data_IF_573418252158
#
_entry.id   IF_573418252158
#
_cell.length_a   1.000
_cell.length_b   1.000
_cell.length_c   1.000
_cell.angle_alpha   90.00
_cell.angle_beta   90.00
_cell.angle_gamma   90.00
#
_symmetry.space_group_name_H-M   'P 1'
#
loop_
_entity.id
_entity.type
_entity.pdbx_description
1 polymer ?
#
# COMPACT_ATOMS: atom_id res chain seq x y z
N UNK A 1 12.69 7.22 -29.89
CA UNK A 1 11.68 6.21 -28.71
C UNK A 1 13.17 5.60 -27.83
N UNK A 2 12.69 5.46 -26.47
CA UNK A 2 11.50 5.12 -25.63
C UNK A 2 11.34 6.16 -24.27
N UNK A 3 10.59 6.47 -24.07
CA UNK A 3 10.61 6.85 -22.67
C UNK A 3 10.50 5.88 -21.33
N UNK A 4 11.82 6.24 -20.94
CA UNK A 4 11.76 4.89 -19.57
C UNK A 4 10.76 5.25 -18.64
N UNK A 5 9.74 4.36 -18.57
CA UNK A 5 9.05 4.03 -17.54
C UNK A 5 9.57 4.40 -15.79
N UNK A 6 8.71 5.14 -15.39
CA UNK A 6 9.12 5.52 -14.05
C UNK A 6 9.53 4.41 -12.78
N UNK A 7 9.39 3.07 -13.34
CA UNK A 7 9.68 1.94 -12.69
C UNK A 7 11.06 1.45 -13.13
N UNK A 8 12.15 1.73 -12.34
CA UNK A 8 13.51 0.90 -12.27
C UNK A 8 13.07 -0.34 -11.72
N UNK A 9 12.70 -1.74 -12.83
CA UNK A 9 12.42 -3.04 -12.30
C UNK A 9 13.65 -3.68 -12.00
N UNK A 10 14.93 -2.85 -12.19
CA UNK A 10 16.23 -3.32 -11.71
C UNK A 10 16.31 -4.87 -12.50
N UNK A 11 16.02 -5.08 -13.81
CA UNK A 11 16.31 -6.35 -14.40
C UNK A 11 15.39 -7.74 -13.54
N UNK A 12 14.71 -7.61 -12.76
CA UNK A 12 14.10 -8.36 -12.13
C UNK A 12 12.16 -8.48 -12.17
N UNK A 13 12.24 -10.00 -12.21
CA UNK A 13 10.06 -9.95 -11.44
C UNK A 13 10.06 -9.37 -10.55
N UNK A 14 8.81 -8.60 -10.70
CA UNK A 14 8.09 -7.94 -8.90
C UNK A 14 8.33 -8.72 -7.87
N UNK A 15 7.91 -9.90 -7.89
CA UNK A 15 8.03 -10.29 -6.73
C UNK A 15 9.25 -10.76 -5.88
N UNK A 16 10.37 -11.02 -6.92
CA UNK A 16 12.05 -11.03 -6.64
C UNK A 16 12.41 -9.84 -6.12
N UNK A 17 11.96 -9.20 -7.26
CA UNK A 17 12.69 -7.15 -6.68
C UNK A 17 11.81 -7.21 -5.25
N UNK A 18 10.60 -7.19 -5.06
CA UNK A 18 10.40 -6.50 -3.84
C UNK A 18 10.69 -7.33 -2.41
N UNK A 19 11.06 -8.86 -2.73
CA UNK A 19 11.84 -10.15 -1.64
C UNK A 19 13.09 -9.27 -1.32
N UNK A 20 14.08 -8.66 -2.67
CA UNK A 20 15.17 -8.37 -2.18
C UNK A 20 15.15 -7.06 -1.64
N UNK A 21 14.66 -5.73 -2.39
CA UNK A 21 14.42 -4.19 -1.72
C UNK A 21 14.08 -4.50 0.25
N UNK A 22 13.02 -5.72 0.20
CA UNK A 22 12.74 -5.50 1.68
C UNK A 22 13.77 -5.96 2.69
N UNK A 23 14.61 -6.92 2.13
CA UNK A 23 15.86 -7.80 2.87
C UNK A 23 16.84 -6.43 2.90
N UNK A 24 17.56 -5.97 1.74
CA UNK A 24 18.51 -4.45 1.95
C UNK A 24 17.95 -3.33 2.81
N UNK A 25 16.68 -3.40 3.22
CA UNK A 25 15.69 -2.41 3.94
C UNK A 25 16.14 -2.76 5.34
N UNK A 26 15.85 -4.15 5.54
CA UNK A 26 15.95 -4.79 7.09
C UNK A 26 17.08 -4.77 7.35
N UNK A 27 18.34 -5.13 6.18
CA UNK A 27 19.69 -4.80 7.01
C UNK A 27 19.93 -3.94 6.88
N UNK A 28 19.85 -2.72 6.35
CA UNK A 28 20.25 -1.24 6.42
C UNK A 28 19.87 -0.93 7.92
N UNK A 29 18.66 -1.43 8.37
CA UNK A 29 17.98 -0.77 9.64
C UNK A 29 18.76 -1.20 11.05
N UNK A 30 19.00 -2.78 10.51
CA UNK A 30 20.24 -3.43 11.65
C UNK A 30 21.42 -3.60 11.70
N UNK A 31 22.08 -2.93 10.65
CA UNK A 31 23.79 -3.00 10.83
C UNK A 31 23.87 -1.33 10.53
N UNK A 32 23.11 -0.34 10.39
CA UNK A 32 22.97 1.37 10.36
C UNK A 32 23.56 0.81 8.76
N UNK A 33 24.57 0.42 7.87
CA UNK A 33 25.28 0.65 7.00
C UNK A 33 25.37 -0.74 5.88
N UNK A 34 25.30 -0.40 4.50
CA UNK A 34 25.49 -1.90 3.70
C UNK A 34 25.80 -1.16 2.77
N UNK A 35 26.75 -1.96 1.89
CA UNK A 35 27.43 -1.97 0.96
C UNK A 35 26.41 -2.08 -0.67
N UNK A 36 26.00 -1.38 -1.32
CA UNK A 36 25.15 -1.87 -2.61
C UNK A 36 25.29 -0.75 -3.66
N UNK A 37 24.89 -1.88 -4.54
CA UNK A 37 24.99 -0.66 -6.35
C UNK A 37 24.14 0.39 -6.19
N UNK A 38 24.77 1.52 -6.49
CA UNK A 38 24.04 3.17 -6.93
C UNK A 38 22.43 2.73 -7.06
N UNK A 39 22.10 2.09 -8.04
CA UNK A 39 20.55 1.80 -8.85
C UNK A 39 19.81 1.09 -7.21
N UNK A 40 20.11 0.27 -6.63
CA UNK A 40 19.94 -0.75 -5.56
C UNK A 40 19.84 0.30 -4.56
N UNK A 41 20.51 0.97 -3.95
CA UNK A 41 20.83 2.18 -2.85
C UNK A 41 19.59 3.24 -3.38
N UNK A 42 19.36 3.80 -4.24
CA UNK A 42 18.27 4.97 -4.44
C UNK A 42 16.58 4.46 -4.46
N UNK A 43 16.49 3.36 -4.59
CA UNK A 43 14.73 2.20 -3.97
C UNK A 43 15.24 2.29 -2.79
N UNK A 44 16.21 1.42 -2.18
CA UNK A 44 16.11 0.71 -0.90
C UNK A 44 15.96 2.54 0.36
N UNK A 45 16.76 3.64 -0.23
CA UNK A 45 16.51 4.46 0.53
C UNK A 45 14.73 5.14 0.72
N UNK A 46 13.90 5.24 -0.37
CA UNK A 46 12.84 5.86 -0.33
C UNK A 46 12.33 4.90 0.78
N UNK A 47 12.17 3.65 0.05
CA UNK A 47 11.22 2.49 1.41
C UNK A 47 12.08 2.72 2.44
N UNK A 48 13.15 3.14 3.14
CA UNK A 48 13.60 3.17 4.68
C UNK A 48 13.25 4.58 5.33
N UNK A 49 13.04 5.71 3.92
CA UNK A 49 12.97 6.95 4.69
C UNK A 49 11.06 7.03 5.01
N UNK A 50 10.55 6.54 3.94
CA UNK A 50 8.89 6.14 4.29
C UNK A 50 8.78 5.18 5.48
N UNK A 51 9.26 3.99 5.79
CA UNK A 51 9.26 3.74 7.18
C UNK A 51 9.54 4.33 8.44
N UNK A 52 10.48 5.14 7.78
CA UNK A 52 11.53 5.95 9.61
C UNK A 52 10.27 6.98 9.71
N UNK A 53 9.56 7.46 8.60
CA UNK A 53 9.03 8.24 8.96
C UNK A 53 7.26 7.60 9.36
N UNK A 54 6.82 6.60 8.77
CA UNK A 54 5.68 6.13 9.41
C UNK A 54 5.85 6.24 11.33
N UNK A 55 7.35 5.34 11.24
CA UNK A 55 7.72 4.61 12.69
C UNK A 55 7.35 6.14 13.89
N UNK A 56 7.69 7.27 12.99
CA UNK A 56 7.91 8.14 14.16
C UNK A 56 6.34 8.92 13.94
N UNK A 57 5.45 8.52 13.72
CA UNK A 57 4.28 9.10 13.58
C UNK A 57 3.96 8.30 14.32
N UNK A 58 3.89 7.10 14.59
CA UNK A 58 3.26 6.09 15.51
C UNK A 58 3.96 5.35 16.75
N UNK A 59 5.44 6.19 17.02
CA UNK A 59 5.96 6.08 18.39
C UNK A 59 4.79 6.35 19.24
N UNK A 60 4.25 7.82 19.30
CA UNK A 60 3.74 8.13 20.59
C UNK A 60 1.79 7.50 20.46
N UNK A 61 1.55 6.80 19.47
CA UNK A 61 -0.16 6.69 19.02
C UNK A 61 -0.19 5.27 20.23
N UNK A 62 -0.52 5.33 21.57
CA UNK A 62 -0.93 4.31 22.55
C UNK A 62 -2.51 4.30 22.55
N UNK A 63 -2.92 5.60 22.04
CA UNK A 63 -4.44 5.23 22.23
C UNK A 63 -5.87 4.70 21.43
N UNK A 64 -6.25 3.60 21.99
CA UNK A 64 -6.82 2.66 21.25
C UNK A 64 -7.78 3.66 20.65
N UNK A 65 -8.52 3.44 19.45
CA UNK A 65 -9.08 4.32 18.62
C UNK A 65 -10.38 2.99 17.88
N UNK A 66 -11.33 3.42 18.74
CA UNK A 66 -12.65 2.37 18.39
C UNK A 66 -12.99 2.89 16.45
N UNK A 67 -12.47 1.99 15.88
CA UNK A 67 -12.43 1.76 14.29
C UNK A 67 -13.90 1.17 14.02
N UNK A 68 -15.06 2.59 13.68
CA UNK A 68 -16.36 2.48 13.19
C UNK A 68 -16.02 1.67 11.87
N UNK A 69 -16.18 0.58 11.41
CA UNK A 69 -15.70 -0.10 10.41
C UNK A 69 -17.55 0.08 9.45
N UNK A 70 -17.80 0.73 9.20
CA UNK A 70 -18.88 1.00 8.37
C UNK A 70 -18.72 0.38 7.26
N UNK A 71 -19.46 -1.61 7.73
CA UNK A 71 -19.60 -2.04 6.47
C UNK A 71 -21.12 -2.10 5.76
N UNK A 72 -21.28 -1.81 4.78
CA UNK A 72 -22.71 -1.66 3.99
C UNK A 72 -23.49 -3.40 4.51
N UNK A 73 -24.31 -2.61 5.12
CA UNK A 73 -25.56 -3.68 5.41
C UNK A 73 -25.46 -4.43 3.85
N UNK A 74 -25.65 -6.18 3.99
CA UNK A 74 -25.71 -6.65 2.93
C UNK A 74 -27.32 -7.48 3.39
N UNK A 75 -28.00 -7.88 2.21
CA UNK A 75 -28.91 -8.68 2.20
C UNK A 75 -28.29 -9.96 2.31
N UNK A 76 -29.23 -11.11 2.99
CA UNK A 76 -29.41 -12.32 3.12
C UNK A 76 -28.51 -13.09 1.47
N UNK A 77 -28.27 -12.38 0.31
CA UNK A 77 -27.50 -12.77 -0.94
C UNK A 77 -26.77 -12.26 -1.29
N UNK A 78 -25.62 -11.66 -0.50
CA UNK A 78 -24.63 -10.48 -0.35
C UNK A 78 -24.77 -9.83 -1.76
N UNK A 79 -25.60 -9.53 -2.13
CA UNK A 79 -26.11 -7.88 -2.04
C UNK A 79 -25.96 -6.40 -1.93
N UNK A 80 -25.40 -5.48 -2.19
CA UNK A 80 -25.48 -4.64 -1.66
C UNK A 80 -26.38 -3.18 -1.73
N UNK A 81 -27.58 -3.28 -0.44
CA UNK A 81 -28.59 -2.69 -0.52
C UNK A 81 -29.01 -0.94 -1.04
N UNK A 82 -29.10 -1.16 -2.35
CA UNK A 82 -28.99 0.48 -3.01
C UNK A 82 -30.13 1.07 -2.82
N UNK A 83 -30.73 1.81 -2.77
CA UNK A 83 -31.70 2.40 -2.33
C UNK A 83 -33.09 2.27 -3.40
N UNK A 84 -34.38 2.23 -2.84
CA UNK A 84 -34.99 1.34 -3.41
C UNK A 84 -36.20 2.74 -4.36
N UNK A 85 -35.71 4.03 -4.54
CA UNK A 85 -35.87 4.97 -5.06
C UNK A 85 -36.11 5.33 -6.07
N UNK A 86 -35.05 4.44 -6.99
CA UNK A 86 -35.12 4.82 -8.26
C UNK A 86 -36.00 3.98 -9.35
N UNK A 87 -36.91 3.19 -8.41
CA UNK A 87 -37.91 1.84 -9.70
C UNK A 87 -39.21 2.46 -9.26
N UNK A 88 -39.79 3.69 -9.25
CA UNK A 88 -41.09 4.00 -9.12
C UNK A 88 -41.84 5.26 -10.73
N UNK A 89 -40.66 5.11 -11.27
CA UNK A 89 -41.01 6.14 -12.54
C UNK A 89 -40.80 5.54 -13.81
N UNK A 90 -41.56 4.72 -14.00
CA UNK A 90 -42.34 4.59 -15.19
C UNK A 90 -43.71 3.96 -14.83
N UNK A 91 -45.05 4.26 -15.02
CA UNK A 91 -46.15 3.65 -14.90
C UNK A 91 -46.61 2.94 -16.50
N UNK A 92 -47.07 2.39 -16.47
CA UNK A 92 -47.63 1.84 -17.89
C UNK A 92 -48.74 1.10 -17.44
N UNK A 93 -49.94 2.17 -17.58
CA UNK A 93 -50.77 2.19 -17.62
C UNK A 93 -51.90 3.31 -17.20
#
# INVERSE_FOLDING_TARGET
>A
MKKVATNRKLGRTTDIRLSMLKTQVTDLLWHGKIETTETRAKETKAIADSLIALAVKEAGNFEEVEVKVSRAKLDEKGIKLQNLQRAKMVMNT
#
